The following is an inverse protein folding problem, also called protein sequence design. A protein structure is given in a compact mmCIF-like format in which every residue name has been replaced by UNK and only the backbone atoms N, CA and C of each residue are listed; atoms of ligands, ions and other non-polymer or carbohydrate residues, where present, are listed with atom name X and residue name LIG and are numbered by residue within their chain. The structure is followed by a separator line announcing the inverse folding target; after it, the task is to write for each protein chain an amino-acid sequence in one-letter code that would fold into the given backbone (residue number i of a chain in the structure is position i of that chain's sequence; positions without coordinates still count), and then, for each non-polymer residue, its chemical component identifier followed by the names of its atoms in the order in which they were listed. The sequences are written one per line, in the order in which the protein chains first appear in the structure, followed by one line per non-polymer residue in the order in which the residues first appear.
data_IF_485114237178
#
_entry.id   IF_485114237178
#
_cell.length_a   1.000
_cell.length_b   1.000
_cell.length_c   1.000
_cell.angle_alpha   90.00
_cell.angle_beta   90.00
_cell.angle_gamma   90.00
#
_symmetry.space_group_name_H-M   'P 1'
#
loop_
_entity.id
_entity.type
_entity.pdbx_description
1 polymer ?
#
# COMPACT_ATOMS: atom_id res chain seq x y z
N UNK A 1 17.72 25.90 -9.85
CA UNK A 1 17.64 24.72 -9.80
C UNK A 1 15.95 24.27 -9.49
N UNK A 2 15.24 24.50 -10.37
CA UNK A 2 13.87 23.60 -9.59
C UNK A 2 14.14 22.13 -8.82
N UNK A 3 14.15 21.94 -7.62
CA UNK A 3 14.46 21.09 -6.83
C UNK A 3 13.40 20.11 -7.27
N UNK A 4 13.97 18.44 -7.50
CA UNK A 4 12.55 17.55 -7.69
C UNK A 4 11.70 17.57 -6.68
N UNK A 5 10.86 17.13 -7.43
CA UNK A 5 9.17 17.06 -6.76
C UNK A 5 9.32 15.89 -5.82
N UNK A 6 9.12 16.05 -4.19
CA UNK A 6 9.18 15.14 -3.42
C UNK A 6 7.72 14.86 -3.06
N UNK A 7 7.09 13.41 -2.16
CA UNK A 7 5.89 13.33 -1.98
C UNK A 7 5.10 14.35 -1.22
N UNK A 8 5.68 15.03 0.04
CA UNK A 8 5.36 16.11 0.20
C UNK A 8 4.02 16.91 -0.41
N UNK A 9 4.31 17.28 -2.04
CA UNK A 9 3.18 17.54 -2.61
C UNK A 9 1.99 16.79 -3.19
N UNK A 10 1.76 16.03 -2.49
CA UNK A 10 0.29 15.09 -2.12
C UNK A 10 0.11 15.52 -1.24
N UNK A 11 0.59 16.45 -0.31
CA UNK A 11 -0.39 16.53 0.85
C UNK A 11 -0.16 15.43 1.88
N UNK A 12 -0.94 15.43 3.01
CA UNK A 12 -0.82 14.66 4.05
C UNK A 12 -1.67 13.67 4.38
N UNK A 13 -2.02 12.78 5.53
CA UNK A 13 -3.12 11.76 5.51
C UNK A 13 -2.77 11.30 7.23
N UNK A 14 -3.80 11.21 7.91
CA UNK A 14 -3.58 10.58 9.38
C UNK A 14 -4.17 9.11 9.31
N UNK A 15 -3.17 8.15 8.91
CA UNK A 15 -3.59 6.83 9.37
C UNK A 15 -3.74 6.33 11.05
N UNK A 16 -5.27 6.06 11.34
CA UNK A 16 -5.47 5.76 12.73
C UNK A 16 -5.80 7.53 13.99
N UNK A 17 -5.38 8.23 12.93
CA UNK A 17 -5.22 9.53 13.74
C UNK A 17 -4.26 9.92 14.23
N UNK A 18 -3.09 9.45 14.47
CA UNK A 18 -1.93 9.60 15.28
C UNK A 18 -0.67 9.50 14.52
N UNK A 19 -0.97 8.96 13.42
CA UNK A 19 0.23 8.79 12.16
C UNK A 19 0.15 9.64 10.86
N UNK A 20 0.32 10.66 10.98
CA UNK A 20 0.43 11.82 9.76
C UNK A 20 1.99 10.89 8.89
N UNK A 21 1.65 10.77 7.86
CA UNK A 21 2.46 10.59 6.17
C UNK A 21 1.86 11.20 5.24
N UNK A 22 3.05 11.27 4.57
CA UNK A 22 2.80 11.73 2.83
C UNK A 22 1.66 10.93 1.98
N UNK A 23 0.85 11.69 1.46
CA UNK A 23 -0.13 11.19 0.45
C UNK A 23 0.17 9.71 -0.58
N UNK A 24 1.48 9.64 -0.94
CA UNK A 24 1.90 8.86 -1.98
C UNK A 24 2.78 8.03 -1.30
N UNK A 25 2.67 6.80 -0.92
CA UNK A 25 3.33 6.13 -0.47
C UNK A 25 4.59 4.89 -1.15
N UNK A 26 5.17 3.60 -1.31
CA UNK A 26 5.70 3.27 -1.95
C UNK A 26 5.76 1.80 -1.55
N UNK A 27 5.16 0.76 -2.38
CA UNK A 27 4.41 -0.44 -2.32
C UNK A 27 6.13 -1.59 -2.67
N UNK A 28 6.29 -2.64 -2.15
CA UNK A 28 7.50 -3.04 -1.55
C UNK A 28 6.96 -4.38 -2.62
N UNK A 29 5.98 -4.32 -3.06
CA UNK A 29 6.02 -6.14 -3.62
C UNK A 29 7.19 -5.96 -5.04
N UNK A 30 7.20 -5.19 -5.65
CA UNK A 30 8.28 -5.39 -7.06
C UNK A 30 9.35 -5.66 -6.62
N UNK A 31 9.80 -5.09 -5.31
CA UNK A 31 11.47 -5.36 -5.04
C UNK A 31 12.09 -6.87 -4.70
N UNK A 32 11.19 -7.67 -5.12
CA UNK A 32 11.19 -9.19 -5.16
C UNK A 32 11.38 -9.56 -6.63
N UNK A 33 11.49 -11.15 -6.21
CA UNK A 33 11.86 -11.88 -7.78
C UNK A 33 10.82 -11.59 -8.78
N UNK A 34 10.92 -12.27 -9.58
CA UNK A 34 9.99 -12.81 -10.52
C UNK A 34 8.35 -13.42 -10.12
N UNK A 35 7.25 -12.81 -10.34
CA UNK A 35 6.28 -13.10 -9.26
C UNK A 35 6.19 -13.67 -7.86
N UNK A 36 6.69 -12.26 -7.26
CA UNK A 36 6.21 -12.02 -6.13
C UNK A 36 7.50 -13.13 -5.30
N UNK A 37 8.17 -13.82 -5.89
CA UNK A 37 8.94 -15.06 -5.41
C UNK A 37 10.31 -14.92 -5.08
N UNK A 38 10.87 -15.26 -4.53
CA UNK A 38 12.49 -15.36 -4.22
C UNK A 38 13.19 -13.64 -4.22
N UNK A 39 14.18 -14.07 -4.19
CA UNK A 39 14.90 -12.89 -4.26
C UNK A 39 15.29 -11.80 -5.64
N UNK A 40 14.76 -10.94 -5.27
CA UNK A 40 14.84 -9.87 -6.88
C UNK A 40 16.70 -9.80 -7.93
N UNK A 41 16.34 -10.48 -8.93
CA UNK A 41 18.14 -10.55 -9.74
C UNK A 41 18.72 -9.17 -10.04
N UNK A 42 18.41 -8.07 -8.96
CA UNK A 42 19.23 -7.19 -8.57
C UNK A 42 18.89 -6.73 -7.81
N UNK A 43 19.88 -6.86 -6.18
CA UNK A 43 19.61 -6.61 -5.26
C UNK A 43 20.03 -4.90 -4.53
N UNK A 44 20.86 -4.35 -5.58
CA UNK A 44 21.66 -3.25 -5.12
C UNK A 44 20.41 -2.66 -6.08
N UNK A 45 20.12 -2.61 -7.13
CA UNK A 45 18.75 -1.77 -7.73
C UNK A 45 17.61 -1.67 -7.20
N UNK A 46 17.05 -3.04 -6.52
CA UNK A 46 15.88 -3.23 -5.45
C UNK A 46 16.20 -1.92 -4.08
N UNK A 47 17.49 -2.36 -3.83
CA UNK A 47 17.92 -1.00 -2.72
C UNK A 47 17.92 0.15 -2.64
N UNK A 48 18.59 0.34 -4.07
CA UNK A 48 18.85 2.25 -4.89
C UNK A 48 16.76 2.31 -4.78
N UNK A 49 16.39 1.54 -5.65
CA UNK A 49 14.75 1.93 -5.05
C UNK A 49 14.30 2.42 -3.68
N UNK A 50 14.54 1.89 -2.67
CA UNK A 50 14.15 2.04 -0.93
C UNK A 50 14.45 3.18 -0.95
N UNK A 51 16.18 3.63 -0.91
CA UNK A 51 16.95 4.54 -0.67
C UNK A 51 16.14 6.16 -1.20
N UNK A 52 15.94 5.42 -2.67
CA UNK A 52 15.07 6.60 -3.35
C UNK A 52 14.11 7.48 -3.20
N UNK A 53 13.04 6.34 -2.89
CA UNK A 53 11.73 6.61 -1.94
C UNK A 53 11.59 7.89 -0.89
N UNK A 54 12.88 6.67 0.34
CA UNK A 54 13.13 8.16 1.46
C UNK A 54 13.50 9.34 1.26
N UNK A 55 14.38 8.93 0.35
CA UNK A 55 15.41 10.96 -0.30
C UNK A 55 14.36 11.77 -0.71
N UNK A 56 12.77 11.24 -1.74
CA UNK A 56 11.99 11.51 -2.20
C UNK A 56 10.70 11.47 -0.99
N UNK A 57 11.00 11.78 0.00
CA UNK A 57 10.10 12.06 1.15
C UNK A 57 8.78 11.14 1.60
N UNK A 58 9.26 9.96 0.92
CA UNK A 58 8.29 8.98 0.87
C UNK A 58 8.22 8.22 2.65
N UNK A 59 7.63 8.74 3.19
CA UNK A 59 7.15 8.74 4.81
C UNK A 59 6.56 7.13 4.89
N UNK A 60 5.69 6.17 3.96
CA UNK A 60 5.02 5.34 4.19
C UNK A 60 5.39 4.36 2.99
N UNK A 61 5.67 3.40 3.64
CA UNK A 61 6.27 1.40 3.00
C UNK A 61 5.30 0.76 3.01
N UNK A 62 4.52 0.02 2.25
CA UNK A 62 4.04 -0.73 2.26
C UNK A 62 4.12 -2.28 1.98
N UNK A 63 4.72 -3.18 3.07
CA UNK A 63 5.14 -4.60 2.61
C UNK A 63 4.09 -5.91 2.92
N UNK A 64 4.57 -6.84 2.92
CA UNK A 64 3.80 -8.26 3.45
C UNK A 64 5.41 -9.32 3.78
N UNK A 65 4.85 -10.21 4.89
CA UNK A 65 5.81 -11.37 5.10
C UNK A 65 5.92 -12.50 3.95
N UNK A 66 4.23 -12.45 2.84
CA UNK A 66 4.36 -12.97 2.00
C UNK A 66 4.90 -12.48 0.27
N UNK A 67 5.63 -11.54 0.59
CA UNK A 67 6.73 -11.02 -0.70
C UNK A 67 7.80 -11.35 -0.44
N UNK A 68 7.77 -12.59 -1.97
CA UNK A 68 9.37 -13.45 -1.79
C UNK A 68 9.50 -14.16 -1.32
N UNK A 69 8.89 -15.26 -0.47
CA UNK A 69 8.01 -14.69 0.98
C UNK A 69 9.77 -14.47 1.74
N UNK A 70 9.38 -13.61 2.49
CA UNK A 70 10.41 -12.81 3.78
C UNK A 70 11.36 -11.83 3.18
N UNK A 71 11.43 -11.89 1.57
CA UNK A 71 12.50 -11.43 1.04
C UNK A 71 12.40 -9.60 1.28
N UNK A 72 11.09 -9.46 1.16
CA UNK A 72 10.36 -8.09 1.45
C UNK A 72 10.74 -7.23 2.10
N UNK A 73 10.53 -7.95 3.07
CA UNK A 73 10.68 -7.22 4.75
C UNK A 73 12.20 -6.85 5.40
N UNK A 74 12.84 -8.34 4.83
CA UNK A 74 14.52 -8.45 5.17
C UNK A 74 15.52 -7.62 4.04
N UNK A 75 14.77 -7.06 2.86
CA UNK A 75 15.66 -5.87 2.13
C UNK A 75 15.55 -4.72 2.65
N UNK A 76 14.03 -4.13 2.77
CA UNK A 76 13.90 -2.58 3.54
C UNK A 76 14.38 -2.36 5.08
N UNK A 77 14.40 -4.20 5.62
CA UNK A 77 15.60 -3.85 6.88
C UNK A 77 16.93 -3.58 6.57
N UNK A 78 17.16 -4.19 6.14
CA UNK A 78 18.90 -4.12 5.22
C UNK A 78 19.10 -2.54 4.71
N UNK A 79 18.47 -2.61 4.00
CA UNK A 79 18.48 -1.05 3.66
C UNK A 79 18.23 0.48 4.46
N UNK A 80 17.32 0.34 4.91
CA UNK A 80 16.88 1.57 5.80
C UNK A 80 16.93 1.13 7.12
N UNK A 81 17.33 0.78 7.68
CA UNK A 81 17.90 0.01 9.43
C UNK A 81 19.19 0.68 9.53
N UNK A 82 19.44 1.39 10.72
CA UNK A 82 17.91 2.05 11.71
C UNK A 82 16.77 3.45 10.77
N UNK A 83 15.38 2.89 10.84
CA UNK A 83 14.84 3.55 10.34
C UNK A 83 14.88 4.96 10.63
N UNK A 84 14.30 6.05 9.44
CA UNK A 84 13.44 7.71 9.86
C UNK A 84 12.67 7.61 10.98
N UNK A 85 12.96 8.41 11.38
CA UNK A 85 11.98 8.55 12.44
C UNK A 85 10.24 8.94 11.82
N UNK A 86 10.41 9.68 11.14
CA UNK A 86 8.71 9.87 10.51
C UNK A 86 8.48 8.62 9.28
N UNK A 87 9.10 7.33 9.14
CA UNK A 87 9.06 6.31 8.46
C UNK A 87 8.09 5.52 8.99
N UNK A 88 7.20 5.41 8.14
CA UNK A 88 5.70 4.26 8.79
C UNK A 88 6.29 3.43 7.71
N UNK A 89 6.11 1.70 8.22
CA UNK A 89 6.44 0.50 8.07
C UNK A 89 5.05 -0.36 8.08
N UNK A 90 4.33 -0.24 6.71
CA UNK A 90 2.90 -1.23 7.05
C UNK A 90 3.20 -2.61 6.49
N UNK A 91 3.21 -3.78 7.47
CA UNK A 91 3.06 -5.35 7.05
C UNK A 91 2.27 -5.68 7.38
N UNK A 92 1.86 -7.16 6.02
CA UNK A 92 0.71 -7.67 6.54
C UNK A 92 1.33 -9.26 6.76
N UNK A 93 0.15 -10.16 7.25
CA UNK A 93 0.21 -11.67 7.33
C UNK A 93 -0.93 -11.58 7.45
N UNK A 94 -1.39 -13.26 6.87
CA UNK A 94 -2.83 -13.94 6.55
C UNK A 94 -2.68 -14.59 5.04
N UNK A 95 -1.09 -14.21 4.42
CA UNK A 95 -1.06 -15.51 3.30
C UNK A 95 0.12 -16.25 3.11
N UNK A 96 -0.16 -17.73 2.99
CA UNK A 96 0.61 -18.63 2.55
C UNK A 96 0.85 -18.30 1.09
N UNK A 97 2.68 -19.07 1.29
CA UNK A 97 3.05 -18.58 -0.59
C UNK A 97 3.71 -20.41 -0.36
N UNK A 98 3.38 -21.44 -0.52
CA UNK A 98 3.16 -22.72 -0.95
C UNK A 98 4.32 -22.97 -2.34
N UNK A 99 4.29 -21.90 -3.10
CA UNK A 99 5.17 -21.86 -4.18
C UNK A 99 4.92 -20.27 -5.39
N UNK A 100 5.71 -20.27 -6.34
CA UNK A 100 5.49 -19.21 -7.48
C UNK A 100 4.05 -19.04 -7.66
N UNK A 101 3.73 -17.74 -7.71
CA UNK A 101 2.28 -17.39 -8.30
C UNK A 101 1.16 -18.33 -7.27
N UNK A 102 1.07 -18.96 -6.64
CA UNK A 102 0.39 -19.75 -5.27
C UNK A 102 0.27 -18.56 -4.15
N UNK A 103 -1.01 -18.08 -4.13
CA UNK A 103 -1.59 -17.25 -2.67
C UNK A 103 -2.57 -18.10 -2.01
N UNK A 104 -2.60 -18.91 -1.14
CA UNK A 104 -3.34 -19.20 0.05
C UNK A 104 -3.57 -18.75 1.43
N UNK A 105 -5.21 -18.17 1.56
CA UNK A 105 -5.37 -17.45 3.16
C UNK A 105 -5.23 -18.08 3.91
N UNK A 106 -4.60 -17.90 5.39
CA UNK A 106 -4.64 -18.67 6.37
C UNK A 106 -4.93 -17.70 7.48
N UNK A 107 -6.45 -17.52 8.02
CA UNK A 107 -6.71 -16.56 8.87
C UNK A 107 -6.61 -17.24 10.54
N UNK A 108 -6.15 -18.15 10.57
CA UNK A 108 -5.74 -18.85 12.07
C UNK A 108 -4.93 -17.94 12.62
N UNK A 109 -5.73 -17.97 14.50
CA UNK A 109 -5.20 -16.88 15.58
C UNK A 109 -3.47 -17.38 15.55
N UNK A 110 -3.28 -18.31 15.45
CA UNK A 110 -1.90 -19.16 15.60
C UNK A 110 -0.91 -18.86 14.02
N UNK A 111 -1.57 -18.54 13.33
CA UNK A 111 -0.82 -18.35 12.39
C UNK A 111 -0.53 -16.97 12.23
N UNK A 112 -1.75 -16.23 12.39
CA UNK A 112 -1.51 -14.89 12.52
C UNK A 112 -0.29 -13.93 13.91
N UNK A 113 -0.24 -14.86 14.48
CA UNK A 113 0.95 -14.39 15.59
C UNK A 113 1.93 -14.91 15.24
N UNK A 114 2.07 -15.66 14.69
CA UNK A 114 3.50 -16.37 14.04
C UNK A 114 3.74 -15.40 12.86
N UNK A 115 2.89 -14.70 12.30
CA UNK A 115 3.60 -14.25 11.06
C UNK A 115 3.56 -12.79 11.36
N UNK A 116 3.05 -12.31 12.24
CA UNK A 116 3.16 -10.73 13.32
C UNK A 116 4.82 -10.86 13.87
N UNK A 117 4.93 -11.65 14.44
CA UNK A 117 6.47 -11.84 15.32
C UNK A 117 7.25 -12.42 14.10
N UNK A 118 7.29 -13.09 13.38
CA UNK A 118 8.01 -12.87 12.34
C UNK A 118 8.36 -11.27 11.16
N UNK A 119 7.63 -10.85 11.14
CA UNK A 119 7.68 -9.47 10.53
C UNK A 119 8.37 -8.51 11.14
N UNK A 120 7.88 -8.82 13.20
CA UNK A 120 8.99 -7.74 13.85
C UNK A 120 10.14 -8.30 13.62
N UNK A 121 10.66 -9.36 13.44
CA UNK A 121 12.08 -10.23 13.84
C UNK A 121 12.84 -9.42 12.53
N UNK A 122 12.27 -9.56 11.33
CA UNK A 122 12.79 -9.40 9.90
C UNK A 122 12.94 -7.74 9.79
N UNK A 123 11.71 -6.95 10.29
CA UNK A 123 12.44 -5.45 9.92
C UNK A 123 12.73 -4.93 11.02
N UNK A 124 13.05 -5.81 12.20
CA UNK A 124 13.62 -5.36 13.52
C UNK A 124 13.45 -3.88 14.06
N UNK A 125 11.54 -4.04 14.70
CA UNK A 125 10.93 -3.28 14.73
C UNK A 125 10.41 -4.10 16.24
N UNK A 126 10.39 -3.06 17.42
CA UNK A 126 9.50 -3.43 18.45
C UNK A 126 8.18 -3.62 18.52
N UNK A 127 7.27 -2.63 17.30
CA UNK A 127 6.01 -2.25 17.58
C UNK A 127 5.76 -2.13 15.66
N UNK A 128 4.84 -2.85 15.31
CA UNK A 128 4.28 -2.32 13.60
C UNK A 128 2.92 -1.60 13.89
N UNK A 129 3.94 -0.24 12.56
CA UNK A 129 2.91 1.25 13.15
C UNK A 129 1.67 0.51 12.48
N UNK A 130 1.10 -0.31 11.49
CA UNK A 130 -0.15 -0.55 10.55
C UNK A 130 0.74 -1.94 10.35
N UNK A 131 -0.61 -2.93 11.05
CA UNK A 131 -0.74 -4.44 10.86
C UNK A 131 -1.86 -4.83 9.76
N UNK A 132 -1.38 -5.33 8.66
CA UNK A 132 -2.97 -5.57 7.62
C UNK A 132 -3.21 -7.02 7.50
N UNK A 133 -4.39 -7.66 7.87
CA UNK A 133 -4.63 -8.72 7.61
C UNK A 133 -4.80 -8.84 6.01
N UNK A 134 -4.32 -9.30 5.61
CA UNK A 134 -3.85 -9.88 4.30
C UNK A 134 -4.95 -9.93 2.97
N UNK A 135 -5.91 -11.05 3.67
CA UNK A 135 -6.69 -11.57 3.12
C UNK A 135 -8.19 -12.48 3.70
N UNK A 136 -9.25 -12.08 3.68
CA UNK A 136 -10.25 -12.88 4.77
C UNK A 136 -10.12 -14.19 4.46
N UNK A 137 -9.90 -15.65 5.20
CA UNK A 137 -10.19 -16.75 5.32
C UNK A 137 -11.25 -17.61 5.13
N UNK A 138 -11.87 -18.22 4.14
CA UNK A 138 -13.14 -18.33 4.14
C UNK A 138 -13.54 -19.92 5.32
N UNK A 139 -12.24 -20.27 5.74
CA UNK A 139 -12.94 -21.48 6.66
C UNK A 139 -12.77 -20.89 8.00
N UNK A 140 -12.44 -19.73 8.47
CA UNK A 140 -11.70 -18.78 9.77
C UNK A 140 -12.55 -18.13 9.82
N UNK A 141 -13.87 -17.88 10.79
CA UNK A 141 -14.87 -16.25 11.40
C UNK A 141 -13.74 -15.45 11.22
N UNK A 142 -14.25 -14.05 10.58
CA UNK A 142 -13.41 -12.99 10.79
C UNK A 142 -13.12 -12.60 11.88
N UNK A 143 -14.33 -12.89 12.72
CA UNK A 143 -14.00 -12.13 14.32
C UNK A 143 -12.88 -12.84 15.01
N UNK A 144 -12.47 -13.74 14.62
CA UNK A 144 -11.48 -14.80 15.23
C UNK A 144 -10.20 -14.82 14.79
N UNK A 145 -9.82 -14.20 13.23
CA UNK A 145 -8.97 -13.62 12.78
C UNK A 145 -8.53 -11.96 13.08
N UNK A 146 -8.98 -11.36 13.31
CA UNK A 146 -9.48 -10.00 13.79
C UNK A 146 -9.15 -9.88 15.63
N UNK A 147 -9.64 -10.81 16.16
CA UNK A 147 -9.26 -11.38 17.78
C UNK A 147 -7.87 -11.54 17.79
N UNK A 148 -7.02 -12.06 17.07
CA UNK A 148 -5.62 -12.13 17.52
C UNK A 148 -4.73 -11.20 16.91
N UNK A 149 -5.24 -10.47 16.08
CA UNK A 149 -4.91 -8.90 15.63
C UNK A 149 -4.96 -8.17 16.64
N UNK A 150 -6.35 -7.85 17.72
CA UNK A 150 -6.43 -6.91 18.61
C UNK A 150 -5.92 -7.48 20.01
N UNK A 151 -5.59 -9.01 19.88
CA UNK A 151 -4.49 -8.91 21.34
C UNK A 151 -3.18 -9.15 20.91
N UNK A 152 -2.61 -8.91 19.50
CA UNK A 152 -1.32 -8.48 19.34
C UNK A 152 -1.10 -7.16 19.67
N UNK A 153 -2.29 -6.28 19.21
CA UNK A 153 -2.59 -4.63 19.52
C UNK A 153 -2.61 -4.39 21.09
N UNK A 154 -3.38 -5.26 21.52
CA UNK A 154 -3.08 -5.13 23.20
C UNK A 154 -1.58 -5.28 23.99
N UNK A 155 -1.23 -6.45 23.36
CA UNK A 155 0.31 -6.83 23.63
C UNK A 155 1.49 -5.70 23.26
N UNK A 156 0.70 -4.59 22.79
CA UNK A 156 1.59 -3.47 22.13
C UNK A 156 3.01 -3.92 20.63
N UNK A 157 2.50 -5.08 20.21
CA UNK A 157 3.17 -5.53 19.00
C UNK A 157 2.81 -4.90 17.87
N UNK A 158 1.54 -4.66 17.71
CA UNK A 158 0.70 -4.02 16.83
C UNK A 158 0.07 -2.77 17.15
N UNK A 159 0.31 -0.93 16.49
CA UNK A 159 -0.70 -0.07 16.84
C UNK A 159 -1.72 0.19 16.57
N UNK A 160 -2.11 -0.26 14.78
CA UNK A 160 -3.12 -0.05 14.23
C UNK A 160 -3.38 -1.68 13.26
N UNK A 161 -4.67 -1.57 13.17
CA UNK A 161 -5.10 -2.61 12.26
C UNK A 161 -5.19 -2.67 10.83
N UNK A 162 -5.15 -2.69 10.30
CA UNK A 162 -5.99 -3.08 8.79
C UNK A 162 -5.98 -3.94 8.31
N UNK A 163 -7.52 -3.82 7.56
CA UNK A 163 -7.18 -5.04 6.51
C UNK A 163 -7.33 -4.94 5.33
N UNK A 164 -7.50 -6.21 3.93
CA UNK A 164 -7.19 -6.04 3.02
C UNK A 164 -7.57 -7.30 2.32
N UNK A 165 -8.43 -6.48 0.57
CA UNK A 165 -9.58 -7.56 0.38
C UNK A 165 -10.50 -8.05 1.25
N UNK A 166 -11.26 -7.18 1.91
CA UNK A 166 -12.28 -7.02 2.20
C UNK A 166 -13.77 -6.69 1.58
N UNK A 167 -14.82 -6.79 1.53
CA UNK A 167 -16.02 -6.54 1.48
C UNK A 167 -16.54 -5.47 2.71
N UNK A 168 -17.87 -4.78 2.38
CA UNK A 168 -18.49 -3.29 3.37
C UNK A 168 -18.71 -4.45 4.79
N UNK A 169 -19.10 -5.35 4.06
CA UNK A 169 -19.63 -6.25 4.96
C UNK A 169 -18.66 -7.03 5.93
N UNK A 170 -17.92 -7.55 5.42
CA UNK A 170 -16.32 -7.97 6.13
C UNK A 170 -16.00 -7.25 7.10
N UNK A 171 -15.85 -5.81 6.54
CA UNK A 171 -15.17 -4.64 7.23
C UNK A 171 -16.23 -4.06 8.42
N UNK A 172 -17.30 -4.03 8.33
CA UNK A 172 -18.87 -4.23 9.73
C UNK A 172 -18.35 -5.15 10.58
N UNK A 173 -17.94 -6.79 10.33
CA UNK A 173 -17.67 -7.39 10.93
C UNK A 173 -16.59 -7.45 11.82
N UNK A 174 -15.49 -7.00 11.39
CA UNK A 174 -13.70 -6.71 11.73
C UNK A 174 -14.04 -5.46 13.10
N UNK A 175 -14.65 -4.66 12.53
CA UNK A 175 -15.31 -3.43 13.31
C UNK A 175 -16.14 -3.34 14.31
N UNK A 176 -16.82 -4.64 14.77
CA UNK A 176 -17.70 -4.99 15.99
C UNK A 176 -16.77 -5.89 16.54
N UNK A 177 -15.30 -5.84 16.61
CA UNK A 177 -14.56 -6.74 17.30
C UNK A 177 -13.30 -5.22 17.85
N UNK A 178 -12.92 -4.48 16.90
CA UNK A 178 -11.59 -3.76 17.00
C UNK A 178 -11.49 -2.40 16.15
N UNK A 179 -11.01 -1.39 16.63
CA UNK A 179 -11.38 -0.62 15.56
C UNK A 179 -9.97 -0.69 14.32
N UNK A 180 -10.80 -0.48 12.81
CA UNK A 180 -9.79 -0.72 11.56
C UNK A 180 -9.55 0.91 11.44
N UNK A 181 -8.24 0.88 10.73
CA UNK A 181 -8.02 2.23 10.37
C UNK A 181 -7.31 2.42 8.60
N UNK A 182 -7.46 1.30 8.49
CA UNK A 182 -7.00 1.29 6.90
C UNK A 182 -7.95 0.18 5.97
N UNK A 183 -8.04 -0.05 4.61
CA UNK A 183 -8.57 -0.91 3.89
C UNK A 183 -8.20 -0.90 2.43
N UNK A 184 -7.09 -1.88 2.31
CA UNK A 184 -6.85 -2.29 1.23
C UNK A 184 -7.01 -3.16 0.24
N UNK A 185 -7.55 -2.40 -0.94
CA UNK A 185 -8.61 -3.23 -2.13
C UNK A 185 -7.94 -2.92 -3.14
N UNK A 186 -8.39 -3.50 -4.25
CA UNK A 186 -7.60 -3.22 -5.61
C UNK A 186 -8.33 -2.07 -6.14
N UNK A 187 -8.31 -1.27 -6.66
CA UNK A 187 -8.53 -0.05 -7.26
C UNK A 187 -7.84 0.89 -8.32
N UNK A 188 -7.73 0.98 -9.48
CA UNK A 188 -7.27 2.04 -10.37
C UNK A 188 -8.32 2.43 -11.06
N UNK A 189 -7.79 3.12 -12.46
CA UNK A 189 -8.73 3.84 -13.51
C UNK A 189 -9.49 2.85 -13.94
N UNK A 190 -9.00 1.75 -14.43
CA UNK A 190 -9.76 0.55 -15.21
C UNK A 190 -10.86 -0.54 -14.22
N UNK A 191 -10.31 -0.40 -13.43
CA UNK A 191 -11.01 -1.57 -12.02
C UNK A 191 -11.29 -0.64 -10.91
N UNK A 192 -12.88 -0.11 -10.75
CA UNK A 192 -13.52 1.04 -9.70
C UNK A 192 -14.68 -0.01 -9.10
N UNK A 193 -14.12 -1.63 -9.00
CA UNK A 193 -14.49 -2.35 -8.18
C UNK A 193 -14.73 -2.50 -6.84
N UNK A 194 -14.14 -1.51 -6.50
CA UNK A 194 -14.03 -1.08 -5.04
C UNK A 194 -14.67 0.13 -4.92
N UNK A 195 -15.47 0.61 -5.16
CA UNK A 195 -15.49 2.68 -5.75
C UNK A 195 -16.36 2.21 -4.49
N UNK A 196 -17.53 1.53 -3.78
CA UNK A 196 -18.43 2.13 -2.87
C UNK A 196 -17.54 2.35 -1.72
N UNK A 197 -16.57 1.35 -1.58
CA UNK A 197 -15.55 1.21 -0.28
C UNK A 197 -14.29 2.29 0.03
N UNK A 198 -13.98 2.80 -1.05
CA UNK A 198 -13.51 4.08 -1.59
C UNK A 198 -14.07 5.06 -1.02
N UNK A 199 -15.91 5.39 -1.15
CA UNK A 199 -16.94 6.28 -0.68
C UNK A 199 -17.10 5.94 0.76
N UNK A 200 -17.12 4.79 1.49
CA UNK A 200 -16.93 4.26 2.70
C UNK A 200 -15.67 4.70 3.46
N UNK A 201 -14.56 4.88 3.17
CA UNK A 201 -13.47 4.98 3.71
C UNK A 201 -13.58 6.49 4.21
N UNK A 202 -14.00 7.37 3.02
CA UNK A 202 -13.80 8.71 3.23
C UNK A 202 -14.74 9.22 4.05
N UNK A 203 -16.21 8.37 4.23
CA UNK A 203 -17.29 8.65 4.72
C UNK A 203 -16.91 8.64 6.48
N UNK A 204 -16.35 7.30 6.98
CA UNK A 204 -15.87 7.01 8.22
C UNK A 204 -14.18 7.46 8.82
N UNK A 205 -13.72 8.39 7.63
CA UNK A 205 -12.04 8.41 8.18
C UNK A 205 -10.45 7.66 8.01
N UNK A 206 -11.05 6.83 7.14
CA UNK A 206 -10.36 5.47 6.84
C UNK A 206 -9.05 5.54 6.11
N UNK A 207 -8.15 5.14 6.33
CA UNK A 207 -6.98 5.01 4.76
C UNK A 207 -7.34 4.22 3.81
N UNK A 208 -7.61 4.36 2.71
CA UNK A 208 -7.93 3.84 1.69
C UNK A 208 -6.73 3.27 0.67
N UNK A 209 -5.76 2.00 0.51
CA UNK A 209 -4.52 1.95 0.16
C UNK A 209 -4.64 0.74 -0.97
N UNK A 210 -4.93 1.65 -2.27
CA UNK A 210 -4.89 0.85 -3.58
C UNK A 210 -3.98 0.09 -3.77
N UNK A 211 -4.40 -1.39 -4.48
CA UNK A 211 -3.20 -2.47 -4.82
C UNK A 211 -3.50 -2.02 -6.15
N UNK A 212 -2.17 -2.66 -6.91
CA UNK A 212 -2.54 -2.77 -8.31
C UNK A 212 -2.45 -1.23 -8.89
N UNK A 213 -2.36 0.12 -8.22
CA UNK A 213 -2.70 1.39 -8.59
C UNK A 213 -2.22 1.71 -9.76
N UNK A 214 -1.29 1.03 -10.74
CA UNK A 214 -0.93 1.10 -12.19
C UNK A 214 -1.51 -0.26 -12.49
N UNK A 215 -2.51 0.13 -13.71
CA UNK A 215 -2.77 -0.85 -14.70
C UNK A 215 -1.78 -1.00 -16.00
N UNK A 216 -1.60 -1.68 -16.66
CA UNK A 216 -1.03 -1.65 -18.42
C UNK A 216 -2.07 -1.66 -19.07
N UNK A 217 -3.43 -1.50 -18.72
CA UNK A 217 -4.76 -1.16 -19.61
C UNK A 217 -4.99 0.05 -19.94
N UNK A 218 -4.38 1.20 -19.14
CA UNK A 218 -5.00 2.60 -18.54
C UNK A 218 -4.08 2.94 -19.40
N UNK A 219 -4.89 3.00 -21.15
CA UNK A 219 -4.72 3.86 -22.39
C UNK A 219 -5.97 4.44 -22.75
N UNK A 220 -6.70 4.69 -22.13
CA UNK A 220 -8.14 5.19 -22.54
C UNK A 220 -8.06 6.79 -22.86
N UNK A 221 -8.33 6.85 -24.34
CA UNK A 221 -8.24 8.03 -25.16
C UNK A 221 -7.79 9.31 -24.04
N UNK A 222 -8.83 9.61 -22.83
CA UNK A 222 -8.82 10.89 -22.06
C UNK A 222 -7.71 11.19 -21.41
N UNK A 223 -7.16 10.04 -20.79
CA UNK A 223 -5.80 9.88 -20.00
C UNK A 223 -4.64 10.30 -20.74
N UNK A 224 -4.55 9.12 -21.86
CA UNK A 224 -3.20 9.72 -23.33
C UNK A 224 -3.51 11.03 -23.38
N UNK A 225 -4.99 11.78 -23.39
CA UNK A 225 -4.55 13.16 -24.09
C UNK A 225 -4.18 14.19 -22.57
N UNK A 226 -4.66 13.98 -21.39
CA UNK A 226 -4.09 14.56 -20.17
C UNK A 226 -2.48 14.13 -20.48
N UNK A 227 -1.97 12.79 -20.40
CA UNK A 227 -0.58 12.70 -20.67
C UNK A 227 0.20 13.34 -21.41
N UNK A 228 -0.29 13.69 -22.53
CA UNK A 228 0.35 14.53 -23.47
C UNK A 228 0.16 16.15 -23.81
N UNK A 229 -1.00 16.82 -22.77
CA UNK A 229 -1.49 17.58 -22.51
C UNK A 229 0.10 18.45 -21.93
N UNK A 230 0.19 17.85 -20.69
CA UNK A 230 1.15 18.22 -19.26
C UNK A 230 2.34 17.26 -19.52
N UNK A 231 2.66 17.12 -20.67
CA UNK A 231 4.38 16.24 -20.83
C UNK A 231 4.57 15.33 -19.87
N UNK A 232 3.77 14.60 -19.35
CA UNK A 232 3.72 13.46 -18.23
C UNK A 232 3.70 12.06 -19.13
N UNK A 233 4.21 10.98 -18.07
CA UNK A 233 3.43 9.78 -18.45
C UNK A 233 1.98 9.17 -17.94
N UNK A 234 1.68 8.25 -18.34
CA UNK A 234 -0.23 7.72 -18.71
C UNK A 234 0.15 7.38 -16.88
N UNK A 235 0.97 6.68 -16.65
CA UNK A 235 1.44 6.57 -15.32
C UNK A 235 1.12 7.69 -13.95
N UNK A 236 1.70 8.43 -14.48
CA UNK A 236 1.69 9.99 -14.00
C UNK A 236 0.47 10.50 -13.01
N UNK A 237 -0.67 10.01 -14.52
CA UNK A 237 -2.04 10.72 -14.60
C UNK A 237 -2.90 10.29 -14.15
N UNK A 238 -2.60 8.44 -13.90
CA UNK A 238 -3.70 7.08 -13.33
C UNK A 238 -3.22 7.52 -11.59
N UNK A 239 -1.88 8.31 -11.53
CA UNK A 239 -1.44 8.75 -9.92
C UNK A 239 -2.18 9.88 -9.26
N UNK A 240 -1.56 10.94 -9.76
CA UNK A 240 -2.48 12.26 -9.76
C UNK A 240 -4.05 12.13 -9.55
N UNK A 241 -5.37 11.55 -10.98
CA UNK A 241 -6.16 10.73 -10.79
C UNK A 241 -6.82 10.30 -9.68
N UNK A 242 -6.17 8.95 -8.88
CA UNK A 242 -5.93 8.95 -7.89
C UNK A 242 -6.10 9.68 -6.53
N UNK A 243 -5.31 10.30 -6.49
CA UNK A 243 -5.05 11.54 -5.16
C UNK A 243 -6.16 12.88 -5.58
N UNK A 244 -6.76 12.81 -6.28
CA UNK A 244 -7.96 13.51 -6.72
C UNK A 244 -9.37 13.28 -6.01
N UNK A 245 -9.15 11.78 -6.60
CA UNK A 245 -10.33 10.61 -6.46
C UNK A 245 -11.02 10.97 -4.63
N UNK A 246 -10.23 11.21 -4.20
CA UNK A 246 -10.51 10.64 -2.45
C UNK A 246 -9.28 11.24 -1.81
N UNK A 247 -9.89 12.42 -0.36
CA UNK A 247 -8.64 12.93 0.48
C UNK A 247 -8.16 11.28 1.34
N UNK A 248 -8.88 10.32 1.47
CA UNK A 248 -8.64 9.62 2.03
C UNK A 248 -7.93 8.07 1.33
N UNK A 249 -7.43 8.22 -0.16
CA UNK A 249 -6.80 7.24 -0.62
C UNK A 249 -5.01 7.67 -0.66
N UNK A 250 -4.33 6.95 -0.34
CA UNK A 250 -2.93 6.42 -0.32
C UNK A 250 -2.35 6.06 -1.29
N UNK A 251 -2.02 6.21 -2.42
CA UNK A 251 -1.78 5.79 -3.69
C UNK A 251 -0.35 4.89 -3.01
N UNK A 252 -0.44 3.56 -3.13
CA UNK A 252 1.30 2.56 -2.87
C UNK A 252 1.75 2.25 -4.36
N UNK A 253 2.53 3.07 -5.34
CA UNK A 253 3.12 2.35 -5.84
C UNK A 253 3.89 1.80 -6.36
N UNK A 254 4.22 0.84 -6.68
CA UNK A 254 5.06 -0.54 -6.55
C UNK A 254 6.49 -0.30 -7.77
N UNK A 255 7.81 -0.13 -7.64
CA UNK A 255 8.66 -0.24 -8.56
C UNK A 255 10.28 -0.83 -7.98
N UNK A 256 10.97 -1.77 -8.32
CA UNK A 256 11.62 -2.14 -8.60
C UNK A 256 13.32 -1.01 -9.16
N UNK A 257 12.84 -0.13 -9.52
CA UNK A 257 14.03 0.79 -10.57
C UNK A 257 13.92 2.14 -9.78
N UNK A 258 14.62 3.05 -9.41
CA UNK A 258 15.01 4.29 -9.19
C UNK A 258 13.93 5.14 -9.44
N UNK A 259 14.27 5.50 -10.84
CA UNK A 259 13.65 5.83 -11.85
C UNK A 259 11.93 6.22 -12.35
N UNK A 260 12.04 4.79 -12.04
CA UNK A 260 10.11 4.61 -12.01
C UNK A 260 9.66 5.19 -10.61
N UNK A 261 10.40 5.23 -9.52
CA UNK A 261 10.35 5.91 -8.33
C UNK A 261 10.65 7.50 -8.42
N UNK A 262 10.93 7.87 -8.81
CA UNK A 262 11.07 9.57 -9.16
C UNK A 262 9.90 9.89 -10.35
N UNK A 263 9.54 8.92 -11.08
CA UNK A 263 8.61 9.21 -11.92
C UNK A 263 7.15 9.23 -11.00
N UNK A 264 7.12 8.07 -10.13
CA UNK A 264 5.97 7.53 -9.31
C UNK A 264 5.45 9.38 -8.37
N UNK A 265 6.71 9.83 -7.32
CA UNK A 265 6.58 10.26 -6.84
C UNK A 265 6.37 11.89 -7.31
N UNK A 266 7.11 12.10 -8.86
CA UNK A 266 6.82 13.09 -9.78
C UNK A 266 4.90 13.79 -9.75
N UNK A 267 4.32 12.80 -9.78
CA UNK A 267 2.85 12.62 -10.16
C UNK A 267 2.32 13.01 -8.42
N UNK A 268 2.81 13.44 -7.80
CA UNK A 268 2.58 14.47 -6.88
C UNK A 268 2.33 15.75 -6.89
N UNK A 269 3.03 16.81 -7.74
CA UNK A 269 2.68 17.82 -7.79
C UNK A 269 1.87 17.85 -9.09
N UNK A 270 1.54 17.03 -10.09
CA UNK A 270 0.77 17.03 -11.25
C UNK A 270 -1.12 17.46 -10.77
N UNK A 271 -1.07 18.34 -11.68
CA UNK A 271 -2.78 19.06 -10.97
C UNK A 271 -3.71 18.80 -12.46
N UNK A 272 -4.24 17.66 -12.51
CA UNK A 272 -5.13 17.69 -13.35
C UNK A 272 -6.79 18.57 -13.29
N UNK A 273 -7.31 19.00 -14.43
CA UNK A 273 -8.58 19.71 -14.07
C UNK A 273 -9.50 18.97 -13.80
N UNK A 274 -11.11 19.39 -13.23
CA UNK A 274 -12.11 18.75 -13.54
C UNK A 274 -12.82 17.93 -14.26
N UNK A 275 -12.09 18.62 -15.79
CA UNK A 275 -12.91 18.51 -17.10
C UNK A 275 -12.11 16.67 -17.57
N UNK A 276 -10.33 17.39 -17.03
CA UNK A 276 -9.65 15.74 -17.47
C UNK A 276 -9.87 14.59 -16.66
N UNK A 277 -10.36 14.75 -14.96
CA UNK A 277 -10.81 13.97 -13.95
C UNK A 277 -11.90 13.34 -14.56
N UNK A 278 -13.22 14.01 -15.20
CA UNK A 278 -14.28 13.72 -15.30
C UNK A 278 -14.28 13.01 -16.85
N UNK A 279 -13.29 13.20 -17.29
CA UNK A 279 -13.05 12.49 -18.62
C UNK A 279 -12.47 11.17 -18.70
N UNK A 280 -11.25 11.30 -17.87
CA UNK A 280 -10.78 9.63 -17.55
C UNK A 280 -12.02 8.95 -16.82
N UNK A 281 -12.28 9.49 -15.68
CA UNK A 281 -13.40 8.69 -14.73
C UNK A 281 -14.90 8.27 -15.74
N UNK A 282 -15.07 9.18 -17.23
CA UNK A 282 -16.06 8.23 -17.56
C UNK A 282 -15.79 7.14 -18.38
N UNK A 283 -14.44 7.36 -19.41
CA UNK A 283 -13.61 6.34 -20.38
C UNK A 283 -13.14 4.89 -19.67
N UNK A 284 -13.08 5.06 -18.24
CA UNK A 284 -12.93 3.63 -17.52
C UNK A 284 -13.83 2.70 -17.45
#
# INVERSE_FOLDING_TARGET
MSGATTAEAAGTIDVGGDLTVNRLGFGAMRITGQGVWGEPPDWDRAKAALRRAVELDVTFIDTADSYGPEVSERLIAETLYPYPDNLVIATKGGLLRPGPGRWEPDGRPEHLRQACEGSLARLRLDRIDLYQFHRPDPKVPIAESIGALAELKDEGKIRHIGVSNFSEEQLGEAERVTPVVSVQNRYNVTDRSSEAMVDLCEQEALVFLPWAPISEADASKPLLGAAMDHGVSPRQVVLAWMLTRSPQILPIPGSGSPEHVEQNVAAASLQLSTDEVNAITRAA
#
